data_IF_276201811560
#
_entry.id   IF_276201811560
#
_cell.length_a   1.000
_cell.length_b   1.000
_cell.length_c   1.000
_cell.angle_alpha   90.00
_cell.angle_beta   90.00
_cell.angle_gamma   90.00
#
_symmetry.space_group_name_H-M   'P 1'
#
loop_
_entity.id
_entity.type
_entity.pdbx_description
1 polymer ?
#
# COMPACT_ATOMS: atom_id res chain seq x y z
N UNK A 1 -17.55 44.62 38.84
CA UNK A 1 -18.31 43.63 39.70
C UNK A 1 -19.80 43.16 38.95
N UNK A 2 -19.99 41.86 37.99
CA UNK A 2 -19.97 40.80 38.24
C UNK A 2 -19.39 39.85 36.85
N UNK A 3 -18.93 38.47 36.96
CA UNK A 3 -19.20 37.49 36.58
C UNK A 3 -20.10 36.44 36.21
N UNK A 4 -20.44 36.44 34.87
CA UNK A 4 -20.96 34.49 34.70
C UNK A 4 -20.32 34.02 33.05
N UNK A 5 -20.15 32.92 32.99
CA UNK A 5 -19.40 32.22 32.34
C UNK A 5 -20.36 31.60 31.17
N UNK A 6 -19.88 31.42 30.27
CA UNK A 6 -20.70 29.50 29.45
C UNK A 6 -19.58 30.20 27.90
N UNK A 7 -18.65 29.18 27.66
CA UNK A 7 -18.23 27.31 27.19
C UNK A 7 -19.14 27.17 26.28
N UNK A 8 -18.52 27.03 25.12
CA UNK A 8 -18.66 26.06 23.94
C UNK A 8 -17.33 26.29 23.01
N UNK A 9 -16.03 25.85 22.59
CA UNK A 9 -15.85 24.68 22.56
C UNK A 9 -16.72 23.97 21.27
N UNK A 10 -16.52 24.06 20.20
CA UNK A 10 -16.04 23.57 19.36
C UNK A 10 -15.16 23.09 18.76
N UNK A 11 -14.40 22.75 19.17
CA UNK A 11 -13.09 21.57 18.11
C UNK A 11 -13.81 21.42 16.75
N UNK A 12 -13.54 22.23 15.75
CA UNK A 12 -12.73 21.68 14.91
C UNK A 12 -11.80 21.57 14.80
N UNK A 13 -11.53 20.14 15.13
CA UNK A 13 -10.45 18.95 15.30
C UNK A 13 -10.64 18.80 13.12
N UNK A 14 -10.32 19.67 12.23
CA UNK A 14 -10.17 19.10 10.96
C UNK A 14 -8.91 18.25 11.28
N UNK A 15 -9.32 16.94 11.00
CA UNK A 15 -8.85 15.63 11.27
C UNK A 15 -8.29 15.92 9.68
N UNK A 16 -7.20 16.69 9.86
CA UNK A 16 -5.91 16.27 8.81
C UNK A 16 -4.77 15.63 8.98
N UNK A 17 -5.70 14.20 8.44
CA UNK A 17 -4.56 12.79 8.16
C UNK A 17 -3.60 12.98 7.75
N UNK A 18 -3.03 13.83 8.08
CA UNK A 18 -1.14 13.76 8.13
C UNK A 18 -0.99 12.54 7.98
N UNK A 19 -0.79 11.76 6.46
CA UNK A 19 -0.26 10.47 5.99
C UNK A 19 1.06 11.30 6.27
N UNK A 20 1.53 10.39 7.15
CA UNK A 20 2.79 10.43 7.61
C UNK A 20 3.78 10.03 6.20
N UNK A 21 4.46 11.17 5.57
CA UNK A 21 5.42 10.58 4.70
C UNK A 21 6.01 9.02 4.68
N UNK A 22 6.50 8.50 5.45
CA UNK A 22 7.06 6.99 5.94
C UNK A 22 5.57 6.44 5.42
N UNK A 23 4.25 6.59 6.03
CA UNK A 23 3.39 5.47 6.04
C UNK A 23 3.26 5.51 4.44
N UNK A 24 2.99 6.70 3.81
CA UNK A 24 2.24 5.98 2.44
C UNK A 24 3.53 5.82 1.19
N UNK A 25 4.85 5.97 1.81
CA UNK A 25 5.83 5.74 0.87
C UNK A 25 5.81 3.83 0.94
N UNK A 26 5.91 3.59 2.05
CA UNK A 26 5.72 1.90 1.97
C UNK A 26 4.55 1.03 1.83
N UNK A 27 3.53 1.78 1.79
CA UNK A 27 2.16 1.29 0.87
C UNK A 27 2.40 1.04 -0.59
N UNK A 28 2.83 2.68 -0.90
CA UNK A 28 3.27 2.59 -2.48
C UNK A 28 4.40 1.72 -3.17
N UNK A 29 5.38 1.15 -2.24
CA UNK A 29 6.12 0.66 -2.25
C UNK A 29 6.21 -1.00 -2.34
N UNK A 30 5.28 -1.28 -1.78
CA UNK A 30 4.63 -2.58 -1.73
C UNK A 30 3.44 -2.90 -2.85
N UNK A 31 2.60 -1.79 -3.17
CA UNK A 31 2.00 -1.92 -4.37
C UNK A 31 3.10 -1.84 -5.98
N UNK A 32 4.38 -1.08 -6.02
CA UNK A 32 4.61 -1.76 -6.75
C UNK A 32 5.60 -2.96 -6.93
N UNK A 33 6.14 -3.53 -5.61
CA UNK A 33 6.65 -4.50 -5.60
C UNK A 33 5.27 -5.92 -6.20
N UNK A 34 4.19 -5.53 -6.12
CA UNK A 34 3.06 -5.78 -6.39
C UNK A 34 2.75 -6.45 -7.57
N UNK A 35 3.02 -5.03 -8.51
CA UNK A 35 2.71 -5.14 -9.75
C UNK A 35 4.06 -5.66 -10.08
N UNK A 36 5.42 -5.72 -10.10
CA UNK A 36 6.34 -6.51 -10.34
C UNK A 36 6.19 -7.80 -10.43
N UNK A 37 5.40 -8.66 -9.43
CA UNK A 37 5.18 -10.10 -9.24
C UNK A 37 3.79 -10.80 -10.32
N UNK A 38 3.10 -9.22 -10.22
CA UNK A 38 2.11 -9.58 -11.78
C UNK A 38 2.42 -9.73 -13.22
N UNK A 39 3.45 -8.88 -13.05
CA UNK A 39 4.45 -8.54 -14.82
C UNK A 39 5.13 -9.84 -14.63
N UNK A 40 5.89 -10.43 -14.01
CA UNK A 40 6.53 -11.80 -13.97
C UNK A 40 5.83 -12.78 -14.54
N UNK A 41 4.62 -12.98 -13.77
CA UNK A 41 3.50 -13.94 -13.86
C UNK A 41 2.85 -13.90 -15.39
N UNK A 42 2.93 -12.21 -15.91
CA UNK A 42 2.26 -12.40 -17.06
C UNK A 42 3.34 -13.00 -18.54
N UNK A 43 4.67 -12.43 -17.82
CA UNK A 43 5.64 -13.02 -18.80
C UNK A 43 5.89 -14.20 -18.97
N UNK A 44 5.72 -15.22 -17.60
CA UNK A 44 5.90 -16.86 -17.78
C UNK A 44 4.80 -16.80 -18.30
N UNK A 45 3.35 -16.70 -18.33
CA UNK A 45 2.08 -17.14 -19.36
C UNK A 45 2.53 -16.96 -20.13
N UNK A 46 2.98 -15.93 -20.67
CA UNK A 46 3.28 -15.91 -22.42
C UNK A 46 4.73 -16.63 -23.15
N UNK A 47 5.47 -17.31 -21.77
CA UNK A 47 6.43 -18.23 -22.52
C UNK A 47 7.55 -17.32 -23.33
N UNK A 48 7.97 -16.15 -23.02
CA UNK A 48 8.23 -14.93 -23.85
C UNK A 48 10.11 -15.51 -23.36
N UNK A 49 10.45 -16.52 -23.79
CA UNK A 49 12.04 -17.47 -24.02
C UNK A 49 12.55 -16.53 -22.82
N UNK A 50 13.66 -15.55 -23.34
CA UNK A 50 14.53 -15.20 -21.75
C UNK A 50 14.16 -14.11 -21.13
N UNK A 51 12.69 -13.49 -20.83
CA UNK A 51 11.92 -12.79 -20.30
C UNK A 51 11.43 -13.64 -19.18
N UNK A 52 10.55 -14.93 -19.75
CA UNK A 52 10.00 -15.56 -18.99
C UNK A 52 11.29 -16.32 -18.01
N UNK A 53 12.26 -16.94 -18.54
CA UNK A 53 13.07 -17.57 -17.74
C UNK A 53 13.64 -16.14 -16.58
N UNK A 54 13.73 -14.95 -16.87
CA UNK A 54 14.43 -13.67 -15.96
C UNK A 54 13.10 -13.85 -14.90
N UNK A 55 11.70 -13.72 -15.62
CA UNK A 55 10.70 -13.78 -14.69
C UNK A 55 10.68 -14.73 -13.91
N UNK A 56 10.62 -15.82 -14.38
CA UNK A 56 10.72 -17.28 -13.43
C UNK A 56 11.77 -17.36 -12.28
N UNK A 57 12.74 -16.32 -12.32
CA UNK A 57 14.22 -16.48 -11.47
C UNK A 57 13.89 -15.45 -10.12
N UNK A 58 13.19 -14.05 -10.96
CA UNK A 58 12.95 -13.06 -9.99
C UNK A 58 11.78 -13.18 -9.29
N UNK A 59 10.88 -13.92 -9.80
CA UNK A 59 9.52 -14.30 -9.11
C UNK A 59 9.72 -14.71 -7.51
N UNK A 60 10.64 -15.15 -7.13
CA UNK A 60 10.88 -15.57 -6.03
C UNK A 60 11.51 -14.10 -4.81
N UNK A 61 11.93 -13.54 -5.66
CA UNK A 61 12.52 -12.51 -4.43
C UNK A 61 11.32 -11.50 -4.40
N UNK A 62 10.82 -11.01 -5.34
CA UNK A 62 9.82 -10.04 -4.85
C UNK A 62 9.10 -10.87 -4.54
N UNK A 63 8.51 -11.91 -4.34
CA UNK A 63 7.32 -12.56 -2.88
C UNK A 63 7.98 -12.63 -1.67
N UNK A 64 9.55 -12.85 -1.62
CA UNK A 64 10.08 -12.35 -0.35
C UNK A 64 9.96 -11.35 -0.07
N UNK A 65 10.62 -10.40 -0.76
CA UNK A 65 10.78 -9.04 -0.55
C UNK A 65 8.79 -8.17 -0.12
N UNK A 66 7.87 -8.37 -0.88
CA UNK A 66 6.73 -8.06 -0.59
C UNK A 66 6.18 -8.60 0.43
N UNK A 67 6.74 -10.01 1.00
CA UNK A 67 6.48 -10.80 2.65
C UNK A 67 7.24 -9.37 3.41
N UNK A 68 8.24 -9.56 3.32
CA UNK A 68 9.22 -9.00 4.48
C UNK A 68 8.44 -7.48 4.83
N UNK A 69 7.88 -6.96 3.52
CA UNK A 69 8.14 -5.39 3.45
C UNK A 69 6.23 -5.05 4.12
N UNK A 70 5.38 -6.34 4.28
CA UNK A 70 4.34 -6.05 4.60
C UNK A 70 4.45 -6.51 6.16
N UNK A 71 5.16 -7.56 6.59
CA UNK A 71 5.19 -7.91 7.57
C UNK A 71 6.10 -6.53 8.67
N UNK A 72 6.19 -5.80 7.44
CA UNK A 72 6.70 -4.15 8.87
C UNK A 72 5.48 -3.15 8.59
N UNK A 73 4.64 -3.46 7.82
CA UNK A 73 3.24 -2.46 7.90
C UNK A 73 2.82 -2.63 9.42
N UNK A 74 2.18 -1.42 9.63
CA UNK A 74 1.36 -1.29 10.79
C UNK A 74 -0.31 -1.68 9.84
N UNK A 75 -1.40 -1.99 11.47
CA UNK A 75 -2.62 -2.50 10.93
C UNK A 75 -2.94 -1.72 9.68
N UNK A 76 -2.94 -0.17 10.00
CA UNK A 76 -3.58 0.95 8.98
C UNK A 76 -2.68 0.84 7.70
N UNK A 77 -1.83 0.84 7.58
CA UNK A 77 -0.66 0.22 6.14
C UNK A 77 -1.33 -0.76 5.60
N UNK A 78 -1.57 -1.71 6.52
CA UNK A 78 -1.86 -3.40 5.64
C UNK A 78 -3.70 -2.99 4.84
N UNK A 79 -3.98 -1.61 6.34
CA UNK A 79 -5.83 -1.90 5.59
C UNK A 79 -5.86 -1.01 4.55
N UNK A 80 -4.79 -0.47 4.65
CA UNK A 80 -4.38 0.40 3.08
C UNK A 80 -3.83 -0.04 2.27
N UNK A 81 -3.45 -0.76 1.76
CA UNK A 81 -2.62 -1.70 0.59
C UNK A 81 -3.88 -2.50 0.41
N UNK A 82 -4.56 -3.33 1.21
CA UNK A 82 -5.50 -4.00 0.95
C UNK A 82 -6.93 -3.23 -0.17
N UNK A 83 -7.51 -2.27 0.37
CA UNK A 83 -8.24 -1.85 -0.61
C UNK A 83 -7.71 -1.24 -1.63
N UNK A 84 -6.67 -0.71 -2.07
CA UNK A 84 -5.52 -0.15 -3.16
C UNK A 84 -5.62 -1.24 -3.51
N UNK A 85 -5.59 -2.80 -3.57
CA UNK A 85 -5.05 -3.87 -4.32
C UNK A 85 -6.56 -4.28 -4.63
N UNK A 86 -7.35 -4.21 -3.84
CA UNK A 86 -8.96 -4.68 -4.43
C UNK A 86 -9.82 -3.41 -5.40
N UNK A 87 -9.34 -2.43 -5.09
CA UNK A 87 -9.23 -1.08 -6.61
C UNK A 87 -9.03 -1.41 -7.70
N UNK A 88 -7.69 -2.14 -7.38
CA UNK A 88 -6.77 -3.02 -9.07
C UNK A 88 -7.98 -4.26 -9.42
N UNK A 89 -8.37 -4.63 -8.54
CA UNK A 89 -8.73 -6.08 -9.18
C UNK A 89 -10.48 -5.91 -9.39
N UNK A 90 -11.19 -4.58 -9.75
CA UNK A 90 -12.42 -4.34 -10.13
C UNK A 90 -12.52 -3.93 -11.17
N UNK A 91 -13.67 -4.88 -12.29
CA UNK A 91 -14.05 -4.80 -13.12
C UNK A 91 -14.38 -3.39 -13.43
N UNK A 92 -13.82 -2.09 -14.64
CA UNK A 92 -14.01 -1.51 -14.94
C UNK A 92 -15.61 -1.56 -15.69
#
# INVERSE_FOLDING_TARGET
>A
MTRTTHHTSNDEYEHQHDSDPMHTALVEHALGIHRNIAACHAHIARGDGAHALTAALMLPCYRAEFRKLVQSLSFAQESELRTALEALHEPA
#
